data_IF_582463871116
#
_entry.id   IF_582463871116
#
_cell.length_a   1.000
_cell.length_b   1.000
_cell.length_c   1.000
_cell.angle_alpha   90.00
_cell.angle_beta   90.00
_cell.angle_gamma   90.00
#
_symmetry.space_group_name_H-M   'P 1'
#
loop_
_entity.id
_entity.type
_entity.pdbx_description
1 polymer ?
#
# COMPACT_ATOMS: atom_id res chain seq x y z
N UNK A 1 -17.96 7.78 1.11
CA UNK A 1 -17.14 6.70 1.87
C UNK A 1 -15.54 6.94 1.60
N UNK A 2 -14.86 6.58 2.73
CA UNK A 2 -13.38 7.02 2.75
C UNK A 2 -12.68 6.05 1.95
N UNK A 3 -11.85 6.53 1.20
CA UNK A 3 -11.35 5.34 0.18
C UNK A 3 -9.84 5.30 0.57
N UNK A 4 -9.34 4.63 1.49
CA UNK A 4 -7.33 4.69 1.75
C UNK A 4 -6.73 3.19 0.68
N UNK A 5 -5.75 3.63 0.78
CA UNK A 5 -4.91 2.71 -0.05
C UNK A 5 -4.16 1.81 0.51
N UNK A 6 -3.38 0.65 0.19
CA UNK A 6 -3.05 0.12 1.33
C UNK A 6 -1.69 -0.47 0.55
N UNK A 7 -0.34 0.00 1.04
CA UNK A 7 1.49 0.13 0.77
C UNK A 7 1.60 -1.59 1.33
N UNK A 8 2.31 -2.10 0.26
CA UNK A 8 3.17 -3.28 1.10
C UNK A 8 4.21 -2.90 2.47
N UNK A 9 4.37 -1.72 2.68
CA UNK A 9 4.93 -1.19 3.84
C UNK A 9 4.23 -0.96 4.97
N UNK A 10 2.69 -0.89 4.90
CA UNK A 10 1.80 -1.01 5.58
C UNK A 10 1.40 -2.71 6.03
N UNK A 11 1.51 -3.43 5.10
CA UNK A 11 0.95 -4.66 5.54
C UNK A 11 2.08 -5.87 5.95
N UNK A 12 3.00 -5.28 5.50
CA UNK A 12 4.48 -6.29 6.14
C UNK A 12 4.46 -4.94 7.59
N UNK A 13 4.46 -4.42 7.98
CA UNK A 13 4.70 -3.74 9.37
C UNK A 13 3.66 -4.54 10.29
N UNK A 14 2.45 -4.48 9.45
CA UNK A 14 1.41 -4.83 10.61
C UNK A 14 1.94 -6.46 10.64
N UNK A 15 2.23 -7.24 10.11
CA UNK A 15 2.76 -8.63 10.22
C UNK A 15 4.20 -8.86 11.23
N UNK A 16 4.62 -7.80 10.77
CA UNK A 16 6.47 -8.11 11.66
C UNK A 16 6.23 -6.95 13.02
N UNK A 17 5.93 -7.31 14.36
CA UNK A 17 6.16 -6.79 15.45
C UNK A 17 7.15 -6.14 15.84
N UNK A 18 8.62 -6.34 15.29
CA UNK A 18 9.45 -5.75 15.17
C UNK A 18 9.88 -4.06 14.57
N UNK A 19 8.48 -4.04 13.27
CA UNK A 19 9.16 -3.34 12.36
C UNK A 19 8.68 -1.73 13.23
N UNK A 20 9.16 -0.73 12.87
CA UNK A 20 9.25 0.52 13.47
C UNK A 20 7.62 1.43 13.45
N UNK A 21 7.00 0.81 12.21
CA UNK A 21 5.48 1.34 12.10
C UNK A 21 4.57 0.71 12.32
N UNK A 22 4.51 -0.66 12.73
CA UNK A 22 3.87 -2.05 13.45
C UNK A 22 2.87 -1.62 14.02
N UNK A 23 3.05 -0.43 15.19
CA UNK A 23 1.77 -0.23 15.54
C UNK A 23 0.77 0.78 15.25
N UNK A 24 1.45 2.07 13.95
CA UNK A 24 0.65 2.35 13.66
C UNK A 24 -0.36 1.71 12.62
N UNK A 25 0.37 1.11 11.77
CA UNK A 25 0.15 -0.24 10.49
C UNK A 25 -1.21 -0.92 11.02
N UNK A 26 -1.13 -1.10 12.48
CA UNK A 26 -2.08 -1.99 13.41
C UNK A 26 -3.29 -1.32 13.36
N UNK A 27 -2.88 -0.37 14.06
CA UNK A 27 -4.57 0.44 14.60
C UNK A 27 -5.15 1.16 13.16
N UNK A 28 -4.24 1.69 12.41
CA UNK A 28 -4.36 2.51 11.03
C UNK A 28 -5.80 0.98 10.31
N UNK A 29 -5.29 -0.37 10.05
CA UNK A 29 -6.03 -0.94 9.36
C UNK A 29 -7.09 -1.15 9.70
N UNK A 30 -6.79 -1.58 11.46
CA UNK A 30 -8.05 -2.29 12.77
C UNK A 30 -8.89 -1.13 12.40
N UNK A 31 -8.78 0.26 12.77
CA UNK A 31 -9.35 1.42 12.43
C UNK A 31 -10.47 1.66 11.29
N UNK A 32 -9.83 1.21 10.06
CA UNK A 32 -10.15 0.92 8.63
C UNK A 32 -11.43 0.29 9.00
N UNK A 33 -11.16 -1.32 9.27
CA UNK A 33 -11.86 -2.41 9.69
C UNK A 33 -13.41 -1.83 10.39
N UNK A 34 -13.11 -1.06 11.59
CA UNK A 34 -14.41 -0.72 12.51
C UNK A 34 -14.79 0.11 11.47
N UNK A 35 -14.24 1.30 11.31
CA UNK A 35 -14.95 2.51 10.37
C UNK A 35 -15.09 2.45 8.86
N UNK A 36 -15.00 0.87 8.70
CA UNK A 36 -15.80 1.15 7.29
C UNK A 36 -14.85 1.14 6.07
N UNK A 37 -13.92 1.90 6.41
CA UNK A 37 -12.90 2.25 5.42
C UNK A 37 -13.23 1.49 3.93
N UNK A 38 -13.04 2.03 3.07
CA UNK A 38 -12.67 1.06 1.43
C UNK A 38 -11.14 1.10 1.13
N UNK A 39 -10.75 0.01 1.43
CA UNK A 39 -9.28 -0.19 1.25
C UNK A 39 -8.77 -0.54 -0.39
N UNK A 40 -7.95 -0.45 -0.70
CA UNK A 40 -7.40 -0.51 -2.29
C UNK A 40 -6.19 -0.81 -2.20
N UNK A 41 -6.00 -1.63 -2.64
CA UNK A 41 -4.47 -1.98 -3.32
C UNK A 41 -4.09 -2.80 -4.87
N UNK A 42 -3.14 -2.85 -5.22
CA UNK A 42 -2.78 -3.56 -6.44
C UNK A 42 -2.51 -4.72 -6.85
N UNK A 43 -2.80 -5.37 -7.48
CA UNK A 43 -1.44 -6.76 -7.88
C UNK A 43 -0.11 -7.12 -7.76
N UNK A 44 0.21 -5.51 -7.85
CA UNK A 44 1.75 -5.63 -7.74
C UNK A 44 2.16 -5.47 -6.26
N UNK A 45 1.24 -4.36 -5.76
CA UNK A 45 1.57 -4.92 -4.28
C UNK A 45 1.52 -5.90 -3.43
N UNK A 46 0.40 -7.01 -3.76
CA UNK A 46 0.16 -8.13 -3.29
C UNK A 46 1.48 -8.74 -3.71
N UNK A 47 2.26 -9.38 -5.12
CA UNK A 47 3.39 -9.33 -5.59
C UNK A 47 4.34 -9.16 -4.31
N UNK A 48 4.48 -8.06 -4.24
CA UNK A 48 5.53 -7.39 -3.22
C UNK A 48 5.83 -8.02 -1.88
N UNK A 49 4.50 -8.01 -1.59
CA UNK A 49 3.95 -8.19 -0.16
C UNK A 49 4.10 -9.48 0.19
N UNK A 50 3.75 -10.50 -0.41
CA UNK A 50 3.97 -11.59 -0.80
C UNK A 50 5.57 -12.16 -0.31
N UNK A 51 6.34 -12.03 -1.56
CA UNK A 51 7.61 -11.79 -2.15
C UNK A 51 8.16 -11.35 -0.34
N UNK A 52 8.18 -10.32 0.01
CA UNK A 52 8.97 -9.77 1.37
C UNK A 52 8.86 -10.54 2.39
N UNK A 53 7.25 -11.01 2.62
CA UNK A 53 6.87 -12.25 3.64
C UNK A 53 7.43 -13.35 4.39
N UNK A 54 6.70 -13.72 2.88
CA UNK A 54 7.91 -15.00 2.69
C UNK A 54 9.16 -15.02 2.75
N UNK A 55 9.97 -14.16 2.75
CA UNK A 55 11.65 -13.82 2.49
C UNK A 55 11.47 -13.84 3.76
N UNK A 56 11.17 -12.85 4.47
CA UNK A 56 11.42 -12.64 5.77
C UNK A 56 10.80 -13.10 7.13
N UNK A 57 9.44 -13.16 6.84
CA UNK A 57 8.97 -13.47 7.79
C UNK A 57 8.43 -15.04 7.90
N UNK A 58 8.31 -16.13 6.45
CA UNK A 58 8.17 -16.96 6.40
C UNK A 58 6.66 -17.55 6.01
N UNK A 59 6.50 -18.74 5.61
CA UNK A 59 5.03 -19.17 5.21
C UNK A 59 3.97 -18.60 5.94
N UNK A 60 3.77 -18.64 7.08
CA UNK A 60 2.74 -19.08 8.18
C UNK A 60 2.93 -17.43 8.21
N UNK A 61 3.28 -16.40 8.05
CA UNK A 61 2.93 -14.85 7.91
C UNK A 61 2.25 -14.77 6.52
N UNK A 62 2.63 -15.01 5.58
CA UNK A 62 1.74 -15.33 4.28
C UNK A 62 0.01 -15.34 4.17
N UNK A 63 0.62 -16.59 5.32
CA UNK A 63 -0.94 -17.12 4.91
C UNK A 63 -2.09 -16.64 5.84
N UNK A 64 -1.45 -15.76 7.16
CA UNK A 64 -1.87 -15.01 8.07
C UNK A 64 -2.22 -13.89 7.13
N UNK A 65 -1.21 -13.12 6.16
CA UNK A 65 -1.67 -11.95 5.68
C UNK A 65 -3.14 -12.15 4.58
N UNK A 66 -3.12 -14.01 4.00
CA UNK A 66 -3.72 -13.71 2.47
C UNK A 66 -5.18 -13.93 3.50
N UNK A 67 -5.57 -14.50 4.79
CA UNK A 67 -6.32 -15.01 5.36
C UNK A 67 -6.77 -13.65 5.93
N UNK A 68 -6.38 -13.00 6.83
CA UNK A 68 -6.81 -11.97 7.29
C UNK A 68 -6.76 -10.36 6.85
N UNK A 69 -5.67 -10.17 6.14
CA UNK A 69 -5.67 -8.92 5.84
C UNK A 69 -6.13 -8.32 4.14
N UNK A 70 -5.49 -9.13 3.44
CA UNK A 70 -5.80 -9.51 2.37
C UNK A 70 -7.44 -9.17 1.76
N UNK A 71 -8.47 -10.22 2.08
CA UNK A 71 -9.79 -9.88 2.10
C UNK A 71 -10.49 -8.82 2.82
N UNK A 72 -9.64 -7.65 3.68
CA UNK A 72 -10.47 -6.25 3.92
C UNK A 72 -10.26 -5.78 2.18
N UNK A 73 -9.47 -5.92 1.34
CA UNK A 73 -9.09 -4.81 0.56
C UNK A 73 -9.67 -5.13 -0.93
N UNK A 74 -10.04 -3.83 -1.83
CA UNK A 74 -10.28 -4.42 -3.11
C UNK A 74 -9.02 -4.44 -3.95
N UNK A 75 -8.88 -5.58 -4.93
CA UNK A 75 -7.61 -5.41 -5.69
C UNK A 75 -8.10 -4.86 -6.92
N UNK A 76 -6.77 -3.78 -7.11
CA UNK A 76 -6.43 -3.14 -8.71
C UNK A 76 -5.81 -4.19 -9.63
N UNK A 77 -6.40 -5.14 -10.35
CA UNK A 77 -5.58 -5.87 -11.13
C UNK A 77 -4.84 -5.11 -12.52
N UNK A 78 -3.59 -4.72 -12.00
CA UNK A 78 -2.73 -4.35 -12.89
C UNK A 78 -2.91 -4.47 -14.71
N UNK A 79 -3.50 -4.25 -15.66
CA UNK A 79 -3.64 -4.45 -16.83
C UNK A 79 -2.64 -4.06 -17.37
N UNK A 80 -2.64 -4.13 -19.24
CA UNK A 80 -1.44 -3.04 -19.64
C UNK A 80 -1.41 -1.81 -19.58
N UNK A 81 -2.86 -1.08 -19.45
CA UNK A 81 -2.62 -0.17 -19.39
C UNK A 81 -2.03 0.95 -18.35
N UNK A 82 -2.82 0.42 -17.17
CA UNK A 82 -2.10 0.78 -15.82
C UNK A 82 -0.67 0.69 -16.16
N UNK A 83 -0.07 -1.06 -16.29
CA UNK A 83 1.19 -0.67 -16.05
C UNK A 83 1.96 0.00 -16.60
N UNK A 84 1.70 0.78 -18.83
CA UNK A 84 2.28 1.54 -18.84
C UNK A 84 2.61 2.36 -18.86
N UNK A 85 1.39 3.20 -17.94
CA UNK A 85 1.18 4.74 -17.01
C UNK A 85 2.23 4.52 -16.21
N UNK A 86 2.43 3.49 -15.26
CA UNK A 86 3.31 3.44 -13.99
C UNK A 86 4.74 3.44 -14.25
N UNK A 87 4.80 2.65 -15.38
CA UNK A 87 6.21 2.88 -16.50
C UNK A 87 6.68 3.87 -16.77
N UNK A 88 5.94 4.56 -17.71
CA UNK A 88 5.94 6.13 -18.16
C UNK A 88 6.28 7.19 -16.69
N UNK A 89 5.37 6.83 -15.58
CA UNK A 89 5.91 7.77 -14.49
C UNK A 89 7.36 7.11 -13.87
N UNK A 90 7.91 5.88 -13.85
CA UNK A 90 9.24 5.18 -13.42
C UNK A 90 10.35 6.54 -13.97
N UNK A 91 9.98 6.08 -15.69
CA UNK A 91 10.95 6.31 -16.44
C UNK A 91 11.30 8.18 -15.97
N UNK A 92 10.23 8.68 -15.79
CA UNK A 92 10.23 9.85 -15.86
C UNK A 92 11.07 10.93 -14.51
N UNK A 93 10.80 9.42 -13.33
CA UNK A 93 11.69 9.74 -12.38
C UNK A 93 13.07 9.51 -12.41
N UNK A 94 13.95 10.38 -11.67
CA UNK A 94 15.02 10.43 -11.90
C UNK A 94 16.21 9.21 -11.72
N UNK A 95 16.56 8.47 -12.74
CA UNK A 95 17.78 7.35 -11.81
C UNK A 95 17.02 6.73 -11.17
N UNK A 96 15.67 6.34 -11.33
CA UNK A 96 15.25 4.90 -10.51
C UNK A 96 15.13 5.36 -8.74
N UNK A 97 14.64 6.14 -8.75
CA UNK A 97 14.45 6.99 -7.43
C UNK A 97 12.72 6.32 -6.90
N UNK A 98 11.83 6.11 -7.98
CA UNK A 98 10.53 5.30 -7.35
C UNK A 98 10.62 4.28 -8.40
N UNK A 99 9.87 3.43 -7.42
CA UNK A 99 10.16 1.71 -8.01
C UNK A 99 9.14 2.13 -8.82
N UNK A 100 9.28 0.59 -9.91
CA UNK A 100 7.96 0.61 -10.74
C UNK A 100 6.26 0.13 -9.72
N UNK A 101 5.87 -0.52 -8.72
CA UNK A 101 5.25 -0.55 -7.77
C UNK A 101 4.76 0.32 -7.24
N UNK A 102 5.56 1.01 -6.65
CA UNK A 102 4.90 2.88 -6.65
C UNK A 102 4.58 3.92 -6.97
N UNK A 103 5.03 4.22 -8.68
CA UNK A 103 4.37 4.25 -9.45
C UNK A 103 3.13 3.62 -9.97
N UNK A 104 2.97 2.49 -10.30
CA UNK A 104 2.09 1.94 -10.65
C UNK A 104 0.82 2.50 -9.34
N UNK A 105 1.41 2.49 -8.35
CA UNK A 105 0.11 2.40 -7.09
C UNK A 105 -0.18 4.07 -7.26
N UNK A 106 0.40 5.00 -7.09
CA UNK A 106 0.10 6.20 -7.54
C UNK A 106 -1.02 6.32 -8.61
N UNK A 107 -0.72 5.67 -9.91
CA UNK A 107 -1.35 5.74 -11.11
C UNK A 107 -3.05 5.12 -10.88
N UNK A 108 -3.09 4.21 -9.80
CA UNK A 108 -4.09 3.42 -9.90
C UNK A 108 -4.81 4.14 -8.81
N UNK A 109 -4.44 4.79 -7.69
CA UNK A 109 -4.89 6.09 -7.05
C UNK A 109 -5.67 7.00 -7.83
N UNK A 110 -5.04 8.07 -8.56
CA UNK A 110 -5.38 8.61 -9.20
C UNK A 110 -6.56 8.41 -10.47
N UNK A 111 -6.26 6.99 -11.23
CA UNK A 111 -7.31 6.61 -11.44
C UNK A 111 -8.66 6.13 -10.60
N UNK A 112 -8.40 6.26 -9.45
CA UNK A 112 -10.10 5.72 -8.47
C UNK A 112 -10.20 6.99 -7.89
N UNK A 113 -9.48 8.00 -7.96
CA UNK A 113 -9.82 8.96 -6.68
C UNK A 113 -9.20 9.15 -5.76
N UNK A 114 -8.66 8.17 -5.56
CA UNK A 114 -8.01 7.96 -4.21
C UNK A 114 -6.89 8.83 -3.99
N UNK A 115 -6.55 9.56 -2.40
CA UNK A 115 -6.08 10.67 -2.36
C UNK A 115 -5.32 10.30 -1.11
N UNK A 116 -5.63 9.05 -0.40
CA UNK A 116 -4.94 9.06 1.13
C UNK A 116 -4.41 7.61 0.89
N UNK A 117 -3.12 6.89 1.85
CA UNK A 117 -2.43 5.86 1.66
C UNK A 117 -2.00 5.16 2.97
N UNK A 118 -2.25 4.18 3.36
CA UNK A 118 -1.34 4.02 4.66
C UNK A 118 -0.20 3.35 4.37
N UNK A 119 0.80 3.84 5.00
CA UNK A 119 2.09 3.43 4.54
C UNK A 119 3.37 4.29 4.65
N UNK A 120 4.42 3.51 5.33
CA UNK A 120 5.53 4.13 5.92
C UNK A 120 6.87 4.79 4.71
N UNK A 121 6.08 5.49 3.50
CA UNK A 121 6.97 5.97 2.70
C UNK A 121 6.94 7.00 2.17
N UNK A 122 7.79 7.82 2.27
CA UNK A 122 7.52 9.37 1.88
C UNK A 122 7.41 9.71 0.55
N UNK A 123 7.90 8.84 -0.34
CA UNK A 123 7.42 8.91 -1.71
C UNK A 123 5.58 9.24 -2.09
N UNK A 124 4.82 8.87 -1.40
CA UNK A 124 3.75 9.18 -1.05
C UNK A 124 3.19 10.33 -1.14
N UNK A 125 3.91 11.07 -0.25
CA UNK A 125 3.48 12.64 0.31
C UNK A 125 4.37 13.71 -0.65
N UNK A 126 5.33 12.98 -1.05
CA UNK A 126 6.36 13.79 -2.37
C UNK A 126 5.42 13.41 -4.23
N UNK A 127 4.58 12.45 -4.04
CA UNK A 127 3.74 12.22 -5.50
C UNK A 127 2.27 13.08 -4.96
N UNK A 128 1.74 13.85 -3.72
CA UNK A 128 1.03 14.61 -3.69
C UNK A 128 -0.21 13.97 -3.18
N UNK A 129 -0.07 12.67 -2.41
CA UNK A 129 -0.80 11.90 -1.66
C UNK A 129 -0.66 12.17 -0.13
N UNK A 130 -1.89 11.82 0.46
CA UNK A 130 -1.75 12.22 2.42
C UNK A 130 -1.29 10.95 2.44
N UNK A 131 -0.86 10.80 3.82
CA UNK A 131 -0.17 9.81 4.38
C UNK A 131 -1.77 8.94 5.85
N UNK A 132 -2.35 8.59 5.90
CA UNK A 132 -2.98 8.43 7.06
C UNK A 132 -2.29 8.39 8.28
N UNK A 133 -3.18 9.18 9.25
CA UNK A 133 -2.55 8.95 10.31
C UNK A 133 -1.27 10.54 10.69
N UNK A 134 -1.45 11.24 9.64
CA UNK A 134 -0.54 12.32 9.40
C UNK A 134 -1.54 13.82 9.43
N UNK A 135 -2.58 13.98 9.62
CA UNK A 135 -3.65 14.55 9.93
C UNK A 135 -4.43 14.98 10.86
N UNK A 136 -3.24 14.09 11.94
CA UNK A 136 -3.68 15.00 12.89
C UNK A 136 -3.61 16.49 13.53
N UNK A 137 -4.90 17.29 13.66
CA UNK A 137 -5.02 18.37 13.79
C UNK A 137 -3.78 18.72 14.74
N UNK A 138 -3.02 19.57 14.76
CA UNK A 138 -2.15 20.02 15.61
C UNK A 138 -2.93 20.70 17.14
#
# INVERSE_FOLDING_TARGET
MKVVFVDTSAFYAFLDGSDHFHEQAKELILRAEKERWHLLTTSFVLHETWALTQARLGWSAVEDWLGSLLPLCEVVWVDERLYERGAARARQAKEGKLSLTDCISFEAMLARGCREAIADDAHFTQAGFVLSGSQKSA
#
